data_IF_704689828372
#
_entry.id   IF_704689828372
#
_cell.length_a   1.000
_cell.length_b   1.000
_cell.length_c   1.000
_cell.angle_alpha   90.00
_cell.angle_beta   90.00
_cell.angle_gamma   90.00
#
_symmetry.space_group_name_H-M   'P 1'
#
loop_
_entity.id
_entity.type
_entity.pdbx_description
1 polymer ?
#
# COMPACT_ATOMS: atom_id res chain seq x y z
N UNK A 1 -50.93 -7.74 -41.02
CA UNK A 1 -50.19 -6.56 -40.26
C UNK A 1 -51.13 -5.71 -39.29
N UNK A 2 -50.91 -5.25 -38.17
CA UNK A 2 -51.87 -4.94 -37.18
C UNK A 2 -51.50 -3.32 -37.37
N UNK A 3 -51.92 -2.60 -37.87
CA UNK A 3 -52.25 -0.99 -37.84
C UNK A 3 -51.72 0.06 -36.97
N UNK A 4 -50.89 0.45 -36.13
CA UNK A 4 -50.62 0.91 -34.92
C UNK A 4 -50.69 2.20 -35.54
N UNK A 5 -51.79 2.62 -34.74
CA UNK A 5 -51.89 4.62 -34.77
C UNK A 5 -51.08 5.11 -33.70
N UNK A 6 -50.33 6.05 -33.63
CA UNK A 6 -49.95 6.93 -32.64
C UNK A 6 -50.35 8.08 -31.71
N UNK A 7 -50.66 8.07 -30.40
CA UNK A 7 -51.40 8.58 -29.59
C UNK A 7 -51.70 9.64 -29.71
N UNK A 8 -50.88 11.26 -30.57
CA UNK A 8 -51.28 11.69 -30.99
C UNK A 8 -52.17 12.15 -32.05
N UNK A 9 -52.10 11.06 -32.67
CA UNK A 9 -52.93 10.71 -34.09
C UNK A 9 -54.72 10.33 -33.32
N UNK A 10 -54.72 9.75 -32.59
CA UNK A 10 -55.90 9.18 -31.98
C UNK A 10 -56.44 10.00 -31.25
N UNK A 11 -55.91 11.11 -30.60
CA UNK A 11 -56.59 12.40 -29.49
C UNK A 11 -57.05 13.28 -30.47
N UNK A 12 -56.12 13.48 -31.74
CA UNK A 12 -56.49 13.94 -33.28
C UNK A 12 -58.35 14.06 -33.84
N UNK A 13 -58.27 12.34 -34.02
CA UNK A 13 -59.55 12.21 -34.36
C UNK A 13 -60.07 12.16 -33.34
N UNK A 14 -60.08 11.57 -32.17
CA UNK A 14 -61.11 12.13 -31.07
C UNK A 14 -61.81 13.62 -31.14
N UNK A 15 -60.81 14.69 -31.23
CA UNK A 15 -61.54 15.83 -30.95
C UNK A 15 -62.25 16.08 -32.26
N UNK A 16 -61.93 15.53 -33.13
CA UNK A 16 -62.61 15.58 -34.69
C UNK A 16 -64.37 14.95 -34.28
N UNK A 17 -64.04 13.61 -33.95
CA UNK A 17 -65.74 12.93 -33.14
C UNK A 17 -66.25 13.55 -32.18
N UNK A 18 -65.19 15.12 -31.44
CA UNK A 18 -66.18 15.49 -30.56
C UNK A 18 -66.44 16.68 -30.74
N UNK A 19 -66.45 17.68 -31.46
CA UNK A 19 -66.76 18.60 -32.58
C UNK A 19 -68.62 18.33 -33.55
N UNK A 20 -68.65 17.27 -33.68
CA UNK A 20 -69.55 16.68 -34.18
C UNK A 20 -69.99 17.11 -35.61
N UNK A 21 -69.05 18.21 -35.87
CA UNK A 21 -69.04 18.34 -37.45
C UNK A 21 -68.85 17.83 -38.89
N UNK A 22 -68.33 16.19 -38.32
CA UNK A 22 -68.33 15.32 -39.74
C UNK A 22 -69.29 13.46 -38.84
N UNK A 23 -69.84 13.24 -39.65
CA UNK A 23 -70.49 11.54 -39.19
C UNK A 23 -69.42 10.79 -39.06
N UNK A 24 -69.62 9.54 -38.20
CA UNK A 24 -68.26 8.33 -37.62
C UNK A 24 -67.95 7.97 -38.87
N UNK A 25 -68.85 7.91 -39.74
CA UNK A 25 -68.97 7.09 -41.24
C UNK A 25 -67.60 8.18 -42.51
N UNK A 26 -67.93 9.22 -42.26
CA UNK A 26 -67.55 10.10 -43.19
C UNK A 26 -65.85 10.21 -42.48
N UNK A 27 -65.76 10.10 -40.80
CA UNK A 27 -63.95 10.06 -40.82
C UNK A 27 -63.48 8.87 -40.55
N UNK A 28 -64.38 8.03 -40.75
CA UNK A 28 -64.24 6.43 -40.84
C UNK A 28 -63.21 6.14 -42.18
N UNK A 29 -64.06 6.79 -43.61
CA UNK A 29 -63.26 6.61 -45.02
C UNK A 29 -62.31 7.99 -45.16
N UNK A 30 -62.59 9.04 -44.22
CA UNK A 30 -61.22 10.35 -44.50
C UNK A 30 -59.75 9.58 -43.98
N UNK A 31 -59.82 8.88 -42.81
CA UNK A 31 -58.92 8.46 -42.16
C UNK A 31 -58.19 7.07 -42.23
N UNK A 32 -59.48 6.34 -42.94
CA UNK A 32 -58.91 4.57 -43.02
C UNK A 32 -59.45 4.15 -41.75
N UNK A 33 -59.77 4.05 -41.44
CA UNK A 33 -60.45 3.73 -39.87
C UNK A 33 -61.20 3.38 -39.42
N UNK A 34 -61.58 1.79 -38.69
CA UNK A 34 -62.96 1.20 -38.80
C UNK A 34 -63.76 2.16 -38.06
N UNK A 35 -64.85 2.62 -38.25
CA UNK A 35 -66.05 2.69 -37.56
C UNK A 35 -66.39 2.26 -35.67
N UNK A 36 -65.98 1.19 -35.59
CA UNK A 36 -66.13 0.46 -34.14
C UNK A 36 -64.73 0.90 -33.72
N UNK A 37 -63.35 1.07 -34.04
CA UNK A 37 -62.53 1.79 -33.57
C UNK A 37 -62.56 3.38 -32.96
N UNK A 38 -62.90 3.54 -33.66
CA UNK A 38 -63.18 5.76 -33.84
C UNK A 38 -63.98 5.37 -32.49
N UNK A 39 -65.55 4.60 -32.49
CA UNK A 39 -66.36 4.60 -31.22
C UNK A 39 -65.75 3.81 -29.94
N UNK A 40 -64.60 2.92 -30.28
CA UNK A 40 -63.68 2.19 -28.93
C UNK A 40 -62.61 3.87 -28.53
N UNK A 41 -62.22 4.55 -29.21
CA UNK A 41 -61.19 5.80 -28.99
C UNK A 41 -61.77 6.75 -28.32
N UNK A 42 -63.35 7.53 -28.88
CA UNK A 42 -64.16 8.31 -28.12
C UNK A 42 -64.71 7.78 -26.70
N UNK A 43 -64.96 6.61 -27.06
CA UNK A 43 -65.57 5.97 -25.27
C UNK A 43 -64.11 6.12 -24.64
N UNK A 44 -63.35 5.48 -24.74
CA UNK A 44 -61.88 5.73 -23.89
C UNK A 44 -61.34 7.05 -23.62
N UNK A 45 -61.64 8.17 -24.29
CA UNK A 45 -61.07 9.25 -24.33
C UNK A 45 -62.29 9.84 -23.49
N UNK A 46 -63.11 9.90 -23.54
CA UNK A 46 -64.40 10.34 -22.45
C UNK A 46 -64.26 9.96 -20.87
N UNK A 47 -64.29 8.89 -20.88
CA UNK A 47 -64.06 7.77 -19.52
C UNK A 47 -62.79 7.88 -19.19
N UNK A 48 -61.66 8.38 -19.81
CA UNK A 48 -60.28 8.81 -18.54
C UNK A 48 -59.92 10.49 -19.33
N UNK A 49 -61.24 10.86 -19.46
CA UNK A 49 -61.09 12.76 -19.72
C UNK A 49 -60.91 13.04 -18.18
N UNK A 50 -61.99 12.65 -17.38
CA UNK A 50 -61.64 13.18 -15.90
C UNK A 50 -59.94 12.93 -15.47
N UNK A 51 -59.53 11.55 -15.79
CA UNK A 51 -58.58 11.15 -15.28
C UNK A 51 -57.47 12.12 -15.80
N UNK A 52 -57.41 12.84 -16.77
CA UNK A 52 -56.20 14.32 -16.83
C UNK A 52 -56.46 15.14 -16.49
N UNK A 53 -57.84 15.59 -15.80
CA UNK A 53 -57.95 16.78 -14.87
C UNK A 53 -57.73 16.25 -13.15
N UNK A 54 -57.36 15.25 -12.96
CA UNK A 54 -56.94 14.60 -12.16
C UNK A 54 -55.32 15.21 -11.81
N UNK A 55 -54.88 15.31 -11.03
CA UNK A 55 -53.70 15.78 -10.95
C UNK A 55 -52.84 14.59 -10.28
N UNK A 56 -53.19 13.30 -10.85
CA UNK A 56 -52.74 11.74 -10.57
C UNK A 56 -51.16 12.03 -11.50
N UNK A 57 -50.96 12.23 -12.42
CA UNK A 57 -49.61 11.96 -13.09
C UNK A 57 -49.02 12.71 -12.68
N UNK A 58 -49.16 14.14 -11.89
CA UNK A 58 -48.15 15.04 -11.58
C UNK A 58 -48.19 14.40 -9.63
N UNK A 59 -48.99 13.82 -8.90
CA UNK A 59 -48.87 13.17 -8.18
C UNK A 59 -47.64 12.01 -7.85
N UNK A 60 -48.03 10.95 -8.92
CA UNK A 60 -47.65 9.67 -9.16
C UNK A 60 -45.85 9.77 -9.90
N UNK A 61 -45.62 11.20 -10.69
CA UNK A 61 -44.13 11.49 -10.62
C UNK A 61 -43.89 12.16 -9.91
N UNK A 62 -44.24 13.10 -8.72
CA UNK A 62 -43.49 13.14 -7.24
C UNK A 62 -43.78 12.52 -7.03
N UNK A 63 -44.23 11.81 -6.57
CA UNK A 63 -43.71 10.51 -5.64
C UNK A 63 -42.81 9.55 -6.34
N UNK A 64 -42.87 9.18 -7.59
CA UNK A 64 -41.89 8.17 -7.55
C UNK A 64 -40.45 8.74 -7.41
N UNK A 65 -40.55 10.23 -8.21
CA UNK A 65 -39.11 11.03 -7.78
C UNK A 65 -38.51 11.19 -6.02
N UNK A 66 -39.55 11.23 -5.51
CA UNK A 66 -39.52 11.39 -3.90
C UNK A 66 -38.98 9.89 -3.63
N UNK A 67 -39.21 9.10 -3.73
CA UNK A 67 -38.95 7.64 -3.58
C UNK A 67 -37.62 6.84 -4.31
N UNK A 68 -36.99 7.64 -5.24
CA UNK A 68 -36.07 7.72 -5.77
C UNK A 68 -34.70 8.48 -4.81
N UNK A 69 -35.16 9.80 -4.46
CA UNK A 69 -34.01 10.63 -3.92
C UNK A 69 -34.29 10.18 -2.61
N UNK A 70 -35.12 9.54 -1.72
CA UNK A 70 -34.83 8.81 -0.84
C UNK A 70 -34.12 7.60 -1.08
N UNK A 71 -33.92 7.13 -1.77
CA UNK A 71 -33.02 5.84 -2.28
C UNK A 71 -31.60 6.04 -2.47
N UNK A 72 -31.63 7.09 -3.24
CA UNK A 72 -30.24 8.01 -3.41
C UNK A 72 -29.41 8.52 -2.30
N UNK A 73 -30.29 8.97 -1.22
CA UNK A 73 -29.69 9.49 0.13
C UNK A 73 -29.17 8.66 0.93
N UNK A 74 -29.91 7.09 0.73
CA UNK A 74 -29.92 6.19 1.67
C UNK A 74 -28.67 5.36 0.95
N UNK A 75 -28.42 5.30 -0.34
CA UNK A 75 -26.88 4.32 -0.44
C UNK A 75 -26.11 5.72 -0.68
N UNK A 76 -25.97 6.70 -0.35
CA UNK A 76 -24.92 7.58 -0.29
C UNK A 76 -24.86 7.82 1.13
N UNK A 77 -25.62 7.85 2.41
CA UNK A 77 -25.47 7.55 3.89
C UNK A 77 -25.07 6.34 4.24
N UNK A 78 -24.80 5.34 3.49
CA UNK A 78 -24.38 3.99 3.16
C UNK A 78 -22.84 4.24 2.54
N UNK A 79 -22.54 4.70 1.93
CA UNK A 79 -21.46 5.08 1.29
C UNK A 79 -20.44 5.75 2.06
N UNK A 80 -20.73 6.82 2.97
CA UNK A 80 -20.52 7.04 3.46
C UNK A 80 -19.95 6.77 4.74
N UNK A 81 -21.18 5.57 5.58
CA UNK A 81 -20.27 5.07 6.59
C UNK A 81 -19.26 4.18 6.50
N UNK A 82 -19.49 3.37 5.10
CA UNK A 82 -18.59 2.14 4.86
C UNK A 82 -17.15 2.94 4.60
N UNK A 83 -17.26 4.01 3.66
CA UNK A 83 -15.83 4.91 3.95
C UNK A 83 -15.18 5.18 4.57
N UNK A 84 -15.66 5.53 5.78
CA UNK A 84 -15.19 5.59 7.22
C UNK A 84 -14.50 4.33 7.90
N UNK A 85 -15.73 3.51 8.34
CA UNK A 85 -15.37 2.12 8.87
C UNK A 85 -14.30 1.49 7.49
N UNK A 86 -14.16 1.73 6.39
CA UNK A 86 -12.70 1.35 5.96
C UNK A 86 -11.50 2.22 6.44
N UNK A 87 -11.76 3.21 6.39
CA UNK A 87 -10.29 4.08 6.65
C UNK A 87 -10.22 3.79 7.95
N UNK A 88 -11.11 3.68 9.26
CA UNK A 88 -10.36 3.87 10.34
C UNK A 88 -10.09 2.46 10.29
N UNK A 89 -10.12 1.18 9.93
CA UNK A 89 -9.63 -0.23 9.67
C UNK A 89 -8.52 -0.29 8.86
N UNK A 90 -7.90 0.72 8.40
CA UNK A 90 -6.74 0.92 7.32
C UNK A 90 -6.18 1.45 8.48
N UNK A 91 -6.13 2.31 8.87
CA UNK A 91 -5.18 2.99 9.86
C UNK A 91 -5.38 1.91 11.35
N UNK A 92 -6.01 1.49 11.96
CA UNK A 92 -5.40 0.42 12.86
C UNK A 92 -4.58 -0.38 12.50
N UNK A 93 -4.85 -1.13 10.80
CA UNK A 93 -4.22 -2.44 10.33
C UNK A 93 -2.47 -1.71 10.65
N UNK A 94 -2.52 -0.45 9.92
CA UNK A 94 -0.82 0.36 10.00
C UNK A 94 -0.69 0.51 11.01
N UNK A 95 -1.65 0.57 12.01
CA UNK A 95 -1.02 0.75 13.44
C UNK A 95 -0.67 0.13 14.66
N UNK A 96 -1.01 -1.37 14.21
CA UNK A 96 -0.74 -2.44 14.69
C UNK A 96 -0.23 -3.82 14.44
N UNK A 97 -0.26 -3.79 13.24
CA UNK A 97 0.50 -4.66 12.34
C UNK A 97 1.63 -4.00 11.37
N UNK A 98 2.85 -4.77 11.55
CA UNK A 98 4.18 -4.88 10.79
C UNK A 98 3.65 -4.16 9.28
N UNK A 99 5.06 -4.04 8.51
CA UNK A 99 4.61 -4.64 7.01
C UNK A 99 4.89 -5.63 6.16
N UNK A 100 5.86 -6.52 6.83
CA UNK A 100 6.17 -7.92 6.89
C UNK A 100 4.54 -8.53 6.99
N UNK A 101 4.04 -8.70 8.07
CA UNK A 101 2.67 -9.19 8.97
C UNK A 101 1.68 -8.54 7.96
N UNK A 102 1.47 -7.85 7.69
CA UNK A 102 0.29 -6.94 6.17
C UNK A 102 0.53 -7.78 4.64
N UNK A 103 2.13 -7.88 4.73
CA UNK A 103 2.11 -8.57 3.18
C UNK A 103 2.09 -9.94 3.02
N UNK A 104 2.07 -10.99 4.55
CA UNK A 104 1.49 -12.27 4.65
C UNK A 104 -0.15 -12.66 4.24
N UNK A 105 -0.86 -11.62 4.88
CA UNK A 105 -2.07 -11.01 4.05
C UNK A 105 -2.72 -11.10 2.94
N UNK A 106 -1.60 -11.14 2.00
CA UNK A 106 -2.07 -11.10 -0.06
C UNK A 106 -1.94 -12.58 0.10
N UNK A 107 -3.35 -12.47 -0.48
CA UNK A 107 -3.91 -13.54 -1.24
C UNK A 107 -3.83 -13.46 -2.98
N UNK A 108 -2.65 -14.16 -3.66
CA UNK A 108 -2.03 -13.35 -4.31
C UNK A 108 -3.43 -14.13 -5.61
N UNK A 109 -4.35 -15.35 -5.65
CA UNK A 109 -4.90 -16.07 -6.42
C UNK A 109 -6.80 -15.99 -6.43
N UNK A 110 -7.06 -14.38 -5.08
CA UNK A 110 -8.28 -14.27 -4.69
C UNK A 110 -9.02 -13.34 -6.25
N UNK A 111 -10.02 -14.39 -6.60
CA UNK A 111 -11.44 -14.55 -7.57
C UNK A 111 -12.09 -13.03 -7.53
N UNK A 112 -12.10 -12.58 -6.55
CA UNK A 112 -12.96 -11.48 -6.64
C UNK A 112 -12.08 -10.00 -6.41
N UNK A 113 -11.20 -10.11 -5.46
CA UNK A 113 -10.36 -8.58 -5.62
C UNK A 113 -8.87 -8.88 -6.08
N UNK A 114 -8.44 -7.85 -6.89
CA UNK A 114 -7.51 -8.27 -7.57
C UNK A 114 -6.27 -7.49 -6.65
N UNK A 115 -4.92 -7.83 -6.88
CA UNK A 115 -3.71 -7.52 -5.77
C UNK A 115 -3.52 -5.73 -5.66
N UNK A 116 -4.35 -5.16 -6.61
CA UNK A 116 -3.96 -3.50 -6.32
C UNK A 116 -5.22 -3.24 -5.19
N UNK A 117 -6.54 -4.00 -5.40
CA UNK A 117 -7.11 -3.50 -3.58
C UNK A 117 -6.61 -3.92 -2.88
N UNK A 118 -6.22 -5.41 -2.74
CA UNK A 118 -5.42 -5.71 -1.52
C UNK A 118 -4.57 -4.75 -0.62
N UNK A 119 -3.32 -4.21 -1.92
CA UNK A 119 -2.47 -3.85 -1.57
C UNK A 119 -3.11 -2.19 -0.95
N UNK A 120 -4.44 -2.00 -1.62
CA UNK A 120 -4.65 -0.36 -0.90
C UNK A 120 -5.16 -0.61 0.27
N UNK A 121 -6.04 -1.80 0.57
CA UNK A 121 -6.47 -2.49 1.97
C UNK A 121 -5.83 -2.12 2.61
N UNK A 122 -4.47 -2.76 2.48
CA UNK A 122 -3.68 -3.37 3.50
C UNK A 122 -2.55 -1.71 4.17
N UNK A 123 -2.79 -0.97 3.01
CA UNK A 123 -1.59 0.21 3.10
C UNK A 123 -0.65 0.11 2.90
N UNK A 124 -0.45 -1.01 1.88
CA UNK A 124 1.00 -1.50 1.46
C UNK A 124 1.15 -0.49 -0.34
N UNK A 125 2.23 -0.40 -0.52
CA UNK A 125 2.60 0.05 -1.95
C UNK A 125 2.96 -0.92 -2.83
N UNK A 126 1.42 -1.51 -3.94
CA UNK A 126 1.37 -2.03 -5.10
C UNK A 126 3.00 -2.26 -5.22
N UNK A 127 3.68 -1.62 -6.11
CA UNK A 127 4.69 -1.79 -6.33
C UNK A 127 5.59 -2.61 -5.60
N UNK A 128 5.95 -2.36 -4.22
CA UNK A 128 6.49 -3.30 -3.44
C UNK A 128 6.11 -4.74 -3.72
N UNK A 129 5.34 -4.88 -3.43
CA UNK A 129 4.36 -6.43 -4.19
C UNK A 129 5.24 -7.48 -5.04
N UNK A 130 5.43 -6.37 -6.40
CA UNK A 130 6.14 -6.87 -7.63
C UNK A 130 7.73 -7.31 -7.69
N UNK A 131 8.02 -6.53 -6.21
CA UNK A 131 9.62 -6.41 -6.10
C UNK A 131 10.16 -7.92 -5.54
N UNK A 132 11.03 -8.47 -6.57
CA UNK A 132 11.78 -9.43 -6.06
C UNK A 132 13.38 -9.01 -5.67
N UNK A 133 13.27 -9.31 -4.23
CA UNK A 133 14.97 -9.18 -4.22
C UNK A 133 15.61 -9.61 -5.01
N UNK A 134 17.04 -8.66 -6.11
CA UNK A 134 17.63 -9.26 -6.71
C UNK A 134 19.01 -9.85 -5.69
N UNK A 135 19.77 -11.07 -5.45
CA UNK A 135 20.66 -11.48 -4.93
C UNK A 135 22.03 -10.70 -5.05
N UNK A 136 22.37 -10.30 -4.08
CA UNK A 136 23.52 -9.29 -4.17
C UNK A 136 24.66 -9.91 -5.06
N UNK A 137 24.84 -9.15 -6.04
CA UNK A 137 25.90 -9.91 -7.10
C UNK A 137 26.86 -10.25 -6.40
N UNK A 138 27.46 -11.28 -7.11
CA UNK A 138 28.97 -12.20 -6.74
C UNK A 138 30.00 -10.96 -5.89
N UNK A 139 30.15 -10.25 -7.12
CA UNK A 139 30.83 -9.13 -7.10
C UNK A 139 30.97 -8.80 -5.68
N UNK A 140 29.54 -8.18 -5.17
CA UNK A 140 29.61 -7.43 -4.19
C UNK A 140 30.03 -8.11 -2.87
N UNK A 141 29.46 -9.34 -2.94
CA UNK A 141 30.82 -10.50 -2.00
C UNK A 141 31.83 -10.45 -1.92
N UNK A 142 32.32 -10.86 -3.03
CA UNK A 142 33.88 -10.56 -3.35
C UNK A 142 34.47 -9.59 -2.69
N UNK A 143 33.60 -8.24 -3.30
CA UNK A 143 34.01 -7.19 -2.22
C UNK A 143 34.41 -7.07 -1.01
N UNK A 144 33.03 -7.30 -0.21
CA UNK A 144 33.21 -7.33 1.20
C UNK A 144 34.08 -8.45 2.10
N UNK A 145 34.37 -9.50 0.84
CA UNK A 145 35.36 -10.43 1.43
C UNK A 145 36.55 -9.59 1.65
N UNK A 146 37.10 -8.96 0.48
CA UNK A 146 38.17 -8.26 0.45
C UNK A 146 38.24 -6.93 1.55
N UNK A 147 36.95 -6.94 1.76
CA UNK A 147 37.80 -5.15 2.86
C UNK A 147 37.26 -6.29 3.93
N UNK A 148 37.23 -7.44 3.90
CA UNK A 148 37.10 -7.74 5.95
C UNK A 148 38.51 -8.83 5.81
N UNK A 149 39.05 -8.80 4.79
CA UNK A 149 40.59 -9.19 5.09
C UNK A 149 41.31 -8.14 5.23
N UNK A 150 41.55 -7.02 4.25
CA UNK A 150 42.59 -5.53 4.67
C UNK A 150 41.71 -4.83 5.75
N UNK A 151 40.51 -5.02 6.53
CA UNK A 151 40.48 -4.56 7.46
C UNK A 151 40.81 -5.49 8.88
N UNK A 152 41.14 -6.66 8.94
CA UNK A 152 41.65 -7.41 9.53
C UNK A 152 43.21 -7.38 9.90
N UNK A 153 44.15 -6.68 9.17
CA UNK A 153 45.10 -6.64 8.73
C UNK A 153 45.31 -4.87 9.33
N UNK A 154 44.37 -4.37 8.79
CA UNK A 154 44.53 -2.95 9.26
C UNK A 154 43.24 -2.38 9.65
N UNK A 155 42.47 -2.57 11.00
CA UNK A 155 41.47 -1.69 11.70
C UNK A 155 41.36 -0.78 11.50
N UNK A 156 42.45 0.33 11.31
CA UNK A 156 42.38 1.96 11.59
C UNK A 156 41.98 2.10 10.48
N UNK A 157 41.65 1.08 9.14
CA UNK A 157 41.16 2.05 7.92
C UNK A 157 40.04 2.26 7.80
N UNK A 158 39.54 3.40 7.87
CA UNK A 158 38.50 3.86 7.52
C UNK A 158 37.97 4.18 5.83
N UNK A 159 36.82 4.27 5.43
CA UNK A 159 36.08 3.73 4.02
C UNK A 159 37.45 4.47 3.14
N UNK A 160 37.79 5.93 3.71
CA UNK A 160 38.70 6.71 2.59
C UNK A 160 40.18 5.62 2.29
N UNK A 161 40.80 4.95 3.21
CA UNK A 161 41.86 4.57 2.87
C UNK A 161 41.86 3.08 1.89
N UNK A 162 40.83 2.94 2.95
CA UNK A 162 39.44 1.13 2.44
C UNK A 162 39.76 1.61 0.41
N UNK A 163 39.50 2.44 0.35
CA UNK A 163 38.90 2.67 -1.15
C UNK A 163 40.20 2.77 -1.89
N UNK A 164 41.30 3.81 -1.57
CA UNK A 164 42.42 3.70 -1.99
C UNK A 164 43.33 2.41 -1.86
N UNK A 165 43.65 1.44 -1.28
CA UNK A 165 44.23 0.18 -1.32
C UNK A 165 43.30 -0.61 -2.10
N UNK A 166 42.04 -0.81 -2.30
CA UNK A 166 40.69 -1.34 -3.08
C UNK A 166 41.49 -0.83 -4.72
N UNK A 167 41.20 0.31 -4.86
CA UNK A 167 41.95 0.82 -6.16
C UNK A 167 43.11 0.48 -6.26
N UNK A 168 44.14 0.67 -5.70
CA UNK A 168 45.81 0.44 -5.77
C UNK A 168 45.61 -1.53 -6.17
N UNK A 169 44.43 -2.04 -5.62
CA UNK A 169 44.58 -3.43 -6.02
C UNK A 169 43.55 -3.86 -7.18
N UNK A 170 43.39 -3.09 -8.19
CA UNK A 170 42.41 -2.95 -9.47
C UNK A 170 41.30 -3.00 -9.60
N UNK A 171 40.38 -2.79 -8.15
CA UNK A 171 39.30 -2.76 -7.92
C UNK A 171 38.75 -0.96 -8.47
N UNK A 172 37.63 -1.21 -9.43
CA UNK A 172 36.98 0.41 -10.05
C UNK A 172 35.76 0.00 -8.58
N UNK A 173 35.86 0.75 -7.79
CA UNK A 173 35.20 1.16 -6.92
C UNK A 173 35.15 2.37 -5.93
N UNK A 174 33.39 3.13 -5.83
CA UNK A 174 33.34 4.15 -5.16
C UNK A 174 33.89 4.17 -4.23
N UNK A 175 34.24 5.21 -3.12
CA UNK A 175 33.83 5.38 -1.71
C UNK A 175 32.48 5.34 -1.10
N UNK A 176 31.91 5.54 -1.97
CA UNK A 176 30.38 5.52 -1.13
C UNK A 176 30.23 3.96 -1.04
N UNK A 177 30.44 3.10 -2.08
CA UNK A 177 30.30 1.51 -2.32
C UNK A 177 30.84 0.74 -1.09
N UNK A 178 32.06 1.39 -0.98
CA UNK A 178 33.03 1.00 0.11
C UNK A 178 32.40 1.33 1.59
N UNK A 179 31.94 2.65 1.93
CA UNK A 179 31.57 3.07 3.19
C UNK A 179 29.91 2.19 3.04
N UNK A 180 29.31 2.12 2.39
CA UNK A 180 27.88 1.20 2.22
C UNK A 180 28.39 -0.31 2.90
N UNK A 181 28.98 -0.54 2.18
CA UNK A 181 29.87 -2.24 2.19
C UNK A 181 30.34 -1.95 4.03
N UNK A 182 31.12 -1.24 4.23
CA UNK A 182 31.80 -1.28 5.87
C UNK A 182 30.43 -0.94 6.65
N UNK A 183 29.20 -0.17 6.44
CA UNK A 183 28.13 -0.09 7.18
C UNK A 183 27.85 -1.57 7.48
N UNK A 184 27.29 -1.88 6.34
CA UNK A 184 26.62 -3.44 6.23
C UNK A 184 26.96 -4.52 7.23
N UNK A 185 28.60 -4.48 6.98
CA UNK A 185 29.39 -5.14 7.53
C UNK A 185 29.46 -4.89 9.72
N UNK A 186 29.24 -3.67 9.87
CA UNK A 186 28.85 -2.80 10.98
C UNK A 186 30.87 -2.96 11.58
N UNK A 187 31.38 -2.41 10.45
CA UNK A 187 33.23 -1.79 10.54
C UNK A 187 33.39 -0.61 10.15
N UNK A 188 34.26 0.25 11.27
CA UNK A 188 34.58 1.64 11.17
C UNK A 188 36.08 1.25 11.20
N UNK A 189 36.70 2.18 10.56
CA UNK A 189 38.13 2.95 10.82
C UNK A 189 38.18 2.74 12.86
N UNK A 190 39.25 2.21 12.97
CA UNK A 190 39.54 2.22 14.75
C UNK A 190 40.90 2.74 14.95
N UNK A 191 40.45 4.16 15.70
CA UNK A 191 41.65 5.19 15.31
C UNK A 191 41.49 6.22 16.82
N UNK A 192 42.54 6.37 17.44
CA UNK A 192 41.83 7.38 18.40
C UNK A 192 41.38 8.75 18.37
N UNK A 193 40.18 8.91 19.30
CA UNK A 193 39.58 10.23 18.74
C UNK A 193 40.75 11.66 18.89
N UNK A 194 40.06 12.80 18.67
CA UNK A 194 40.78 13.67 18.95
C UNK A 194 40.85 14.13 20.60
N UNK A 195 42.03 15.01 21.08
CA UNK A 195 41.90 15.14 22.52
C UNK A 195 42.42 13.92 23.36
N UNK A 196 43.32 13.13 23.01
CA UNK A 196 43.54 11.70 23.97
C UNK A 196 44.23 12.04 25.21
N UNK A 197 45.04 13.13 25.54
CA UNK A 197 45.56 13.85 26.35
C UNK A 197 44.13 14.60 27.31
N UNK A 198 43.07 14.53 26.85
CA UNK A 198 41.76 15.10 28.00
C UNK A 198 41.24 13.79 28.27
N UNK A 199 41.81 13.98 30.19
CA UNK A 199 41.35 12.97 30.92
C UNK A 199 39.60 12.79 31.32
N UNK A 200 39.22 12.14 30.93
CA UNK A 200 37.81 11.64 31.13
C UNK A 200 37.58 11.92 32.82
N UNK A 201 36.69 12.89 33.34
CA UNK A 201 36.19 13.34 34.34
C UNK A 201 35.60 11.97 35.20
N UNK A 202 34.47 11.52 34.59
CA UNK A 202 33.75 9.82 34.52
C UNK A 202 34.57 8.92 35.25
N UNK A 203 35.70 8.46 34.62
CA UNK A 203 36.55 7.27 34.83
C UNK A 203 37.50 7.77 35.73
N UNK A 204 37.15 7.16 36.93
CA UNK A 204 37.86 6.68 38.06
C UNK A 204 39.72 6.02 37.78
N UNK A 205 40.58 6.67 38.03
CA UNK A 205 42.09 6.43 38.04
C UNK A 205 42.16 5.42 39.00
N UNK A 206 41.74 3.93 38.68
CA UNK A 206 42.64 2.79 39.66
C UNK A 206 44.03 3.13 39.95
N UNK A 207 44.37 2.45 40.98
CA UNK A 207 45.92 2.72 41.28
C UNK A 207 46.37 0.94 40.38
N UNK A 208 47.56 0.94 39.51
CA UNK A 208 48.04 -0.56 39.40
C UNK A 208 48.30 -1.25 40.40
N UNK A 209 47.61 -1.87 41.29
CA UNK A 209 47.99 -2.62 42.52
C UNK A 209 49.44 -3.50 42.40
N UNK A 210 49.31 -4.03 41.14
CA UNK A 210 50.90 -4.99 40.67
C UNK A 210 52.20 -3.76 40.90
N UNK A 211 52.48 -2.55 40.69
CA UNK A 211 53.08 -1.63 40.96
C UNK A 211 54.36 -1.95 42.09
N UNK A 212 55.50 -2.29 41.60
CA UNK A 212 56.48 -2.85 42.71
C UNK A 212 56.41 -4.14 43.23
N UNK A 213 55.24 -5.03 42.76
CA UNK A 213 55.06 -6.35 43.55
C UNK A 213 56.04 -7.49 42.98
N UNK A 214 56.67 -8.00 44.11
CA UNK A 214 57.75 -9.21 43.42
C UNK A 214 56.77 -10.66 43.99
N UNK A 215 56.87 -11.67 42.51
CA UNK A 215 56.15 -12.28 43.06
C UNK A 215 56.89 -13.41 44.38
N UNK A 216 56.68 -13.94 44.98
CA UNK A 216 57.60 -14.40 46.08
C UNK A 216 56.68 -15.76 46.96
N UNK A 217 55.68 -16.10 46.52
CA UNK A 217 55.46 -17.45 46.85
C UNK A 217 54.52 -17.90 45.48
N UNK A 218 53.87 -19.32 45.41
CA UNK A 218 52.87 -19.13 44.30
C UNK A 218 51.55 -18.95 44.50
N UNK A 219 51.30 -18.44 43.18
CA UNK A 219 49.49 -18.15 43.20
C UNK A 219 49.62 -16.73 43.43
N UNK A 220 50.68 -15.71 43.51
CA UNK A 220 50.63 -14.63 44.05
C UNK A 220 50.41 -13.48 43.15
N UNK A 221 50.82 -13.69 41.43
CA UNK A 221 50.90 -12.95 41.02
C UNK A 221 50.24 -13.57 39.14
N UNK A 222 48.97 -13.18 39.01
CA UNK A 222 48.13 -13.85 37.74
C UNK A 222 48.37 -12.95 36.60
N UNK A 223 48.94 -13.26 35.71
CA UNK A 223 48.97 -13.21 34.52
C UNK A 223 47.47 -13.38 33.33
N UNK A 224 46.91 -12.91 32.89
CA UNK A 224 45.47 -13.17 32.12
C UNK A 224 45.93 -12.30 30.55
N UNK A 225 45.91 -13.15 29.26
CA UNK A 225 45.96 -12.65 27.92
C UNK A 225 44.51 -13.25 27.15
N UNK A 226 43.83 -12.35 26.57
CA UNK A 226 42.91 -12.84 26.18
C UNK A 226 43.18 -12.49 24.45
N UNK A 227 43.12 -13.90 23.71
CA UNK A 227 43.29 -13.74 22.04
C UNK A 227 42.44 -14.09 21.37
N UNK A 228 42.31 -13.41 20.68
CA UNK A 228 40.99 -13.64 19.53
C UNK A 228 41.43 -14.58 18.34
N UNK A 229 40.49 -15.80 17.98
CA UNK A 229 40.97 -16.24 16.88
C UNK A 229 39.83 -16.35 16.09
N UNK A 230 40.21 -15.90 14.88
CA UNK A 230 39.08 -16.66 13.16
C UNK A 230 38.77 -17.39 13.10
N UNK A 231 37.46 -18.18 12.62
CA UNK A 231 37.42 -19.46 12.10
C UNK A 231 36.39 -19.30 11.21
N UNK A 232 36.12 -20.10 10.25
CA UNK A 232 35.49 -20.21 8.64
C UNK A 232 34.41 -19.69 9.15
N UNK A 233 33.18 -19.67 9.97
CA UNK A 233 32.14 -19.75 10.48
C UNK A 233 32.04 -18.97 11.93
N UNK A 234 32.79 -17.78 12.31
CA UNK A 234 32.18 -17.18 13.79
C UNK A 234 33.66 -16.89 14.20
N UNK A 235 33.99 -16.57 15.78
CA UNK A 235 34.83 -16.30 16.45
C UNK A 235 35.17 -17.19 17.55
N UNK A 236 36.44 -17.37 17.99
CA UNK A 236 36.69 -17.91 19.53
C UNK A 236 37.36 -17.13 20.10
N UNK A 237 36.89 -17.51 21.23
CA UNK A 237 38.13 -16.63 22.94
C UNK A 237 39.05 -17.14 23.30
N UNK A 238 40.27 -17.19 22.85
CA UNK A 238 41.50 -17.75 23.85
C UNK A 238 41.57 -16.97 25.01
N UNK A 239 41.69 -17.78 26.44
CA UNK A 239 42.01 -16.89 27.38
C UNK A 239 42.86 -17.60 28.51
N UNK A 240 44.21 -17.23 28.13
CA UNK A 240 45.28 -18.02 28.61
C UNK A 240 45.99 -17.60 30.39
N UNK A 241 45.83 -17.87 31.23
CA UNK A 241 45.64 -17.53 32.70
C UNK A 241 47.25 -18.07 32.89
N UNK A 242 48.43 -17.49 33.63
CA UNK A 242 49.43 -17.92 34.21
C UNK A 242 49.44 -17.30 35.34
N UNK A 243 49.80 -18.08 36.52
CA UNK A 243 50.03 -17.59 37.89
C UNK A 243 51.94 -18.20 38.08
N UNK A 244 51.98 -16.88 38.82
CA UNK A 244 53.51 -17.11 39.22
C UNK A 244 53.71 -16.96 41.12
#
# INVERSE_FOLDING_TARGET
MRKHYSASFKAQVVLELLREEKTIAQLASEYGVHPTMLHRWKNTAVDNLSSLFEDVDKKNTTAMKREHEKEVEELYSKIGRLTTQVEWLKKNLASTRTREERIEMIERDHPEIPLSKQAELLSLNRTSLYYKPVDKPEEEVRLKHRIDEIYTDHPAYGSRRMTAVLRREGWDVNRKRVQRCMREMEIAGVCPGPNLSKRNVQHQVYPYLLRNVRASHNNHVWGIDITYIRLQKGWMYLVVSIAD
#
